data_IF_036869145431
#
_entry.id   IF_036869145431
#
_cell.length_a   1.000
_cell.length_b   1.000
_cell.length_c   1.000
_cell.angle_alpha   90.00
_cell.angle_beta   90.00
_cell.angle_gamma   90.00
#
_symmetry.space_group_name_H-M   'P 1'
#
loop_
_entity.id
_entity.type
_entity.pdbx_description
1 polymer ?
#
# COMPACT_ATOMS: atom_id res chain seq x y z
N UNK A 1 -9.83 38.48 -11.82
CA UNK A 1 -8.51 38.22 -11.55
C UNK A 1 -8.61 36.87 -9.78
N UNK A 2 -8.32 35.07 -10.08
CA UNK A 2 -7.87 34.35 -11.31
C UNK A 2 -9.19 33.22 -10.99
N UNK A 3 -9.91 32.96 -11.49
CA UNK A 3 -10.96 31.79 -11.75
C UNK A 3 -10.35 30.78 -12.38
N UNK A 4 -9.15 31.32 -13.56
CA UNK A 4 -8.69 30.07 -14.63
C UNK A 4 -7.88 29.48 -13.99
N UNK A 5 -7.37 29.71 -13.28
CA UNK A 5 -6.13 28.52 -12.36
C UNK A 5 -6.33 27.55 -11.93
N UNK A 6 -7.80 27.55 -10.88
CA UNK A 6 -8.58 25.91 -10.36
C UNK A 6 -8.82 25.22 -11.67
N UNK A 7 -9.32 25.27 -12.44
CA UNK A 7 -9.66 25.05 -13.66
C UNK A 7 -8.64 24.16 -14.40
N UNK A 8 -7.79 24.53 -14.38
CA UNK A 8 -6.32 23.99 -15.50
C UNK A 8 -5.41 23.21 -14.63
N UNK A 9 -5.50 23.74 -12.97
CA UNK A 9 -4.81 22.18 -12.48
C UNK A 9 -6.15 21.16 -12.48
N UNK A 10 -7.04 21.12 -12.32
CA UNK A 10 -8.09 19.87 -12.33
C UNK A 10 -8.02 19.00 -13.11
N UNK A 11 -7.63 19.43 -14.64
CA UNK A 11 -7.74 18.45 -15.59
C UNK A 11 -6.10 18.01 -15.47
N UNK A 12 -5.35 18.64 -15.04
CA UNK A 12 -4.18 17.85 -15.54
C UNK A 12 -4.25 16.62 -14.76
N UNK A 13 -4.90 16.55 -13.24
CA UNK A 13 -4.53 15.68 -12.58
C UNK A 13 -5.16 14.62 -13.24
N UNK A 14 -6.46 14.58 -13.86
CA UNK A 14 -7.02 13.82 -14.67
C UNK A 14 -6.68 13.01 -15.42
N UNK A 15 -5.77 13.82 -16.22
CA UNK A 15 -4.99 12.81 -17.04
C UNK A 15 -3.27 11.81 -17.00
N UNK A 16 -3.04 12.48 -15.70
CA UNK A 16 -2.05 12.16 -14.92
C UNK A 16 -2.02 10.43 -14.32
N UNK A 17 -3.47 10.37 -13.79
CA UNK A 17 -3.87 8.93 -13.74
C UNK A 17 -4.42 7.91 -14.89
N UNK A 18 -4.54 8.32 -15.90
CA UNK A 18 -4.39 7.34 -17.42
C UNK A 18 -2.84 6.88 -17.30
N UNK A 19 -2.28 7.58 -17.72
CA UNK A 19 -1.02 7.89 -18.06
C UNK A 19 -0.29 7.16 -17.14
N UNK A 20 -0.49 6.86 -16.05
CA UNK A 20 0.55 6.19 -14.93
C UNK A 20 -0.38 4.87 -15.14
N UNK A 21 -0.98 3.98 -16.16
CA UNK A 21 -1.44 2.87 -16.61
C UNK A 21 -0.86 2.52 -17.59
N UNK A 22 -0.08 3.07 -18.48
CA UNK A 22 0.03 3.03 -19.66
C UNK A 22 1.42 1.65 -19.67
N UNK A 23 2.28 2.01 -18.90
CA UNK A 23 3.72 1.30 -18.59
C UNK A 23 3.01 -0.08 -18.41
N UNK A 24 1.93 -0.24 -17.45
CA UNK A 24 1.37 -1.16 -16.86
C UNK A 24 0.89 -2.30 -18.41
N UNK A 25 -0.07 -1.92 -18.86
CA UNK A 25 -0.93 -2.41 -20.07
C UNK A 25 0.22 -2.95 -21.50
N UNK A 26 1.34 -1.79 -21.80
CA UNK A 26 2.23 -2.12 -22.47
C UNK A 26 3.32 -3.33 -22.04
N UNK A 27 3.50 -3.51 -20.66
CA UNK A 27 4.32 -4.38 -19.98
C UNK A 27 3.53 -5.76 -19.80
N UNK A 28 1.98 -5.72 -20.06
CA UNK A 28 1.31 -7.06 -20.47
C UNK A 28 1.61 -7.00 -21.74
N UNK A 29 1.36 -6.28 -22.63
CA UNK A 29 0.83 -7.28 -23.68
C UNK A 29 2.59 -7.53 -24.23
N UNK A 30 3.61 -6.90 -23.54
CA UNK A 30 4.99 -7.41 -24.47
C UNK A 30 5.38 -8.72 -23.71
N UNK A 31 4.96 -8.81 -22.23
CA UNK A 31 4.99 -10.27 -21.95
C UNK A 31 3.89 -11.58 -22.20
N UNK A 32 2.71 -11.13 -22.73
CA UNK A 32 1.90 -11.54 -23.06
C UNK A 32 1.90 -12.33 -24.75
N UNK A 33 2.79 -11.50 -25.78
CA UNK A 33 2.91 -11.67 -26.93
C UNK A 33 4.48 -12.45 -27.65
N UNK A 34 5.35 -11.71 -26.71
CA UNK A 34 6.87 -11.46 -26.98
C UNK A 34 7.64 -12.22 -26.08
N UNK A 35 8.76 -13.01 -26.78
CA UNK A 35 9.94 -13.78 -25.61
C UNK A 35 9.69 -12.81 -24.54
N UNK A 36 10.87 -13.70 -23.33
CA UNK A 36 11.45 -12.95 -22.32
C UNK A 36 12.04 -12.19 -22.55
N UNK A 37 13.31 -12.20 -23.36
CA UNK A 37 14.00 -10.96 -23.55
C UNK A 37 13.22 -9.62 -24.12
N UNK A 38 12.52 -9.94 -25.14
CA UNK A 38 11.54 -8.86 -25.52
C UNK A 38 11.29 -7.80 -24.24
N UNK A 39 10.27 -8.83 -23.68
CA UNK A 39 9.48 -8.27 -22.69
C UNK A 39 10.43 -7.34 -21.82
N UNK A 40 11.08 -8.06 -21.09
CA UNK A 40 12.60 -7.66 -20.55
C UNK A 40 12.68 -6.33 -20.82
N UNK A 41 13.40 -6.35 -22.08
CA UNK A 41 13.65 -5.09 -22.99
C UNK A 41 13.04 -3.82 -23.24
N UNK A 42 11.95 -4.53 -23.11
CA UNK A 42 10.41 -3.26 -23.67
C UNK A 42 9.95 -2.56 -21.67
N UNK A 43 10.51 -3.58 -20.74
CA UNK A 43 9.84 -3.46 -19.69
C UNK A 43 11.05 -2.37 -19.16
N UNK A 44 12.37 -2.95 -19.25
CA UNK A 44 13.29 -1.97 -19.07
C UNK A 44 13.34 -0.36 -20.20
N UNK A 45 13.13 -0.08 -20.94
CA UNK A 45 13.02 1.09 -22.34
C UNK A 45 11.36 1.78 -21.43
N UNK A 46 10.73 1.10 -21.26
CA UNK A 46 9.55 1.67 -20.36
C UNK A 46 10.15 2.29 -19.17
N UNK A 47 10.43 1.77 -18.56
CA UNK A 47 10.84 2.16 -16.85
C UNK A 47 12.21 2.91 -17.24
N UNK A 48 12.94 2.98 -18.02
CA UNK A 48 13.39 4.53 -18.12
C UNK A 48 13.14 5.41 -18.94
N UNK A 49 12.30 5.11 -19.30
CA UNK A 49 10.83 6.80 -19.91
C UNK A 49 9.75 7.25 -18.79
N UNK A 50 9.57 5.96 -17.73
CA UNK A 50 9.01 6.40 -16.94
C UNK A 50 10.27 7.68 -15.79
N UNK A 51 10.95 7.19 -15.84
CA UNK A 51 12.13 7.65 -14.29
C UNK A 51 12.61 8.72 -15.23
N UNK A 52 12.67 8.76 -16.57
CA UNK A 52 12.77 10.61 -17.67
C UNK A 52 11.46 11.05 -17.40
N UNK A 53 10.56 10.87 -17.47
CA UNK A 53 9.25 11.64 -17.61
C UNK A 53 9.30 12.55 -16.16
N UNK A 54 9.18 11.31 -15.26
CA UNK A 54 8.70 11.72 -13.95
C UNK A 54 10.20 12.75 -13.45
N UNK A 55 11.58 12.80 -13.67
CA UNK A 55 12.68 13.75 -13.73
C UNK A 55 11.94 15.58 -14.83
N UNK A 56 11.62 15.07 -15.29
CA UNK A 56 11.48 15.95 -16.46
C UNK A 56 9.93 17.20 -15.49
N UNK A 57 8.80 16.22 -15.69
CA UNK A 57 7.93 16.92 -14.56
C UNK A 57 8.20 17.28 -13.09
N UNK A 58 8.72 16.57 -12.12
CA UNK A 58 8.78 17.00 -11.18
C UNK A 58 10.33 17.51 -10.22
N UNK A 59 11.20 17.21 -11.35
CA UNK A 59 12.56 17.77 -10.91
C UNK A 59 12.85 16.42 -9.77
N UNK A 60 12.46 15.76 -9.36
CA UNK A 60 12.53 15.15 -8.04
C UNK A 60 12.11 13.31 -8.84
N UNK A 61 12.77 12.36 -8.23
CA UNK A 61 12.55 11.02 -8.72
C UNK A 61 12.33 10.50 -7.34
N UNK A 62 11.13 9.95 -7.25
CA UNK A 62 10.38 9.44 -6.15
C UNK A 62 11.40 7.84 -6.12
N UNK A 63 11.67 7.66 -4.33
CA UNK A 63 11.99 6.70 -3.72
C UNK A 63 11.30 5.19 -4.69
N UNK A 64 10.36 5.05 -4.90
CA UNK A 64 9.43 4.05 -5.16
C UNK A 64 9.67 3.87 -6.31
N UNK A 65 9.61 4.69 -7.70
CA UNK A 65 10.28 4.67 -8.91
C UNK A 65 11.45 4.18 -9.15
N UNK A 66 12.45 4.49 -8.24
CA UNK A 66 14.20 4.37 -8.44
C UNK A 66 13.95 2.55 -7.79
N UNK A 67 13.39 2.26 -6.82
CA UNK A 67 13.14 0.75 -6.35
C UNK A 67 12.15 -0.19 -7.23
N UNK A 68 11.72 0.81 -8.15
CA UNK A 68 10.61 -0.54 -8.90
C UNK A 68 12.03 -0.74 -10.79
N UNK A 69 12.54 0.53 -10.63
CA UNK A 69 13.46 0.13 -11.69
C UNK A 69 14.58 -0.29 -11.47
N UNK A 70 15.06 -0.50 -10.20
CA UNK A 70 15.92 -1.52 -10.04
C UNK A 70 15.32 -2.84 -9.93
N UNK A 71 14.54 -3.10 -9.16
CA UNK A 71 13.81 -4.36 -9.53
C UNK A 71 13.65 -4.96 -11.06
N UNK A 72 12.97 -3.87 -12.10
CA UNK A 72 12.88 -4.46 -13.11
C UNK A 72 14.47 -4.92 -13.91
N UNK A 73 15.74 -4.27 -13.70
CA UNK A 73 17.03 -4.29 -14.13
C UNK A 73 17.42 -5.59 -13.28
N UNK A 74 17.63 -5.63 -12.18
CA UNK A 74 17.86 -7.22 -11.29
C UNK A 74 17.07 -8.41 -11.31
N UNK A 75 15.95 -8.75 -11.59
CA UNK A 75 15.13 -9.33 -11.74
C UNK A 75 14.92 -9.92 -13.24
N UNK A 76 14.46 -8.75 -14.43
CA UNK A 76 15.05 -8.83 -15.42
C UNK A 76 16.08 -9.41 -16.32
N UNK A 77 17.63 -9.22 -15.81
CA UNK A 77 18.54 -9.56 -15.68
C UNK A 77 18.85 -10.90 -15.58
N UNK A 78 18.32 -11.27 -14.14
CA UNK A 78 18.34 -12.44 -13.76
C UNK A 78 17.02 -13.57 -14.62
N UNK A 79 16.12 -12.99 -15.32
CA UNK A 79 15.21 -13.61 -16.11
C UNK A 79 15.99 -14.25 -16.91
N UNK A 80 16.85 -12.95 -18.04
CA UNK A 80 17.55 -13.39 -19.00
C UNK A 80 18.50 -14.62 -18.87
N UNK A 81 19.27 -14.85 -18.00
CA UNK A 81 20.16 -15.71 -17.53
C UNK A 81 19.75 -16.44 -17.41
N UNK A 82 18.65 -16.95 -16.91
CA UNK A 82 17.90 -18.24 -17.03
C UNK A 82 17.14 -18.46 -18.27
N UNK A 83 16.83 -17.90 -19.28
CA UNK A 83 15.69 -17.84 -20.45
C UNK A 83 14.63 -18.28 -19.76
N UNK A 84 13.75 -18.08 -18.47
CA UNK A 84 13.19 -17.96 -17.86
C UNK A 84 12.13 -16.63 -17.22
N UNK A 85 10.71 -16.55 -17.67
CA UNK A 85 10.00 -15.05 -17.21
C UNK A 85 9.54 -15.40 -15.59
N UNK A 86 10.38 -16.05 -14.75
CA UNK A 86 9.56 -16.88 -13.11
C UNK A 86 10.23 -15.12 -12.32
N UNK A 87 11.83 -15.31 -12.68
CA UNK A 87 11.87 -14.19 -11.83
C UNK A 87 11.46 -12.49 -11.82
N UNK A 88 11.08 -12.46 -13.07
CA UNK A 88 9.74 -11.35 -13.32
C UNK A 88 8.10 -11.59 -12.35
N UNK A 89 8.04 -12.86 -12.61
CA UNK A 89 6.89 -12.76 -11.98
C UNK A 89 7.23 -12.67 -10.42
N UNK A 90 8.33 -12.82 -10.07
CA UNK A 90 8.24 -12.88 -8.15
C UNK A 90 8.32 -11.16 -7.90
N UNK A 91 8.46 -10.36 -9.06
CA UNK A 91 8.31 -9.09 -8.25
C UNK A 91 7.23 -8.22 -7.81
N UNK A 92 6.21 -9.03 -7.76
CA UNK A 92 4.88 -9.00 -6.33
C UNK A 92 5.17 -9.57 -5.75
N UNK A 93 5.73 -10.26 -5.20
CA UNK A 93 5.57 -11.42 -4.06
C UNK A 93 6.97 -10.57 -3.32
N UNK A 94 8.53 -10.60 -4.22
CA UNK A 94 9.77 -9.04 -3.14
C UNK A 94 9.18 -8.13 -2.44
N UNK A 95 8.40 -7.42 -3.44
CA UNK A 95 7.88 -6.12 -2.85
C UNK A 95 6.40 -6.46 -2.07
N UNK A 96 6.04 -7.35 -2.32
CA UNK A 96 5.00 -7.31 -0.99
C UNK A 96 5.25 -7.73 0.73
N UNK A 97 6.37 -8.80 0.31
CA UNK A 97 6.85 -9.66 1.87
C UNK A 97 7.91 -8.02 2.00
N UNK A 98 8.28 -7.43 1.26
CA UNK A 98 9.53 -6.31 1.81
C UNK A 98 8.75 -5.26 2.06
N UNK A 99 7.59 -4.97 1.57
CA UNK A 99 6.72 -3.70 2.02
C UNK A 99 6.20 -4.03 3.62
N UNK A 100 5.60 -5.49 3.43
CA UNK A 100 4.82 -5.87 4.85
C UNK A 100 5.79 -6.00 5.81
N UNK A 101 7.32 -6.19 5.48
CA UNK A 101 7.87 -6.41 6.63
C UNK A 101 8.64 -4.85 6.79
N UNK A 102 8.96 -4.07 6.30
CA UNK A 102 9.28 -2.46 6.19
C UNK A 102 7.90 -1.53 7.11
N UNK A 103 6.71 -2.22 7.16
CA UNK A 103 5.23 -1.29 7.80
C UNK A 103 5.63 -2.12 8.81
N UNK A 104 5.51 -3.37 9.08
CA UNK A 104 5.68 -3.90 10.45
C UNK A 104 6.96 -4.13 11.50
N UNK A 105 8.23 -3.88 10.85
CA UNK A 105 9.19 -3.31 11.75
C UNK A 105 8.97 -1.75 12.43
N UNK A 106 8.78 -1.48 10.95
CA UNK A 106 8.60 0.27 11.30
C UNK A 106 7.36 0.75 12.85
N UNK A 107 6.37 0.14 12.35
CA UNK A 107 5.27 0.07 13.11
C UNK A 107 5.35 -0.70 14.54
N UNK A 108 6.48 -1.39 14.93
CA UNK A 108 7.35 -1.91 15.77
C UNK A 108 7.87 -1.08 16.78
N UNK A 109 8.52 0.25 16.09
CA UNK A 109 9.59 0.87 16.21
C UNK A 109 8.95 2.25 17.43
N UNK A 110 7.50 2.72 16.91
CA UNK A 110 6.70 3.25 17.49
C UNK A 110 6.31 4.48 16.52
N UNK A 111 6.99 4.70 15.39
CA UNK A 111 5.89 5.58 14.62
C UNK A 111 5.84 4.76 12.91
N UNK A 112 5.03 3.85 12.35
CA UNK A 112 4.57 3.41 11.30
C UNK A 112 4.80 4.61 10.25
N UNK A 113 4.68 4.34 8.60
CA UNK A 113 4.54 5.13 7.68
C UNK A 113 3.21 5.91 8.02
N UNK A 114 1.75 5.23 7.98
CA UNK A 114 0.56 5.30 8.68
C UNK A 114 0.25 6.78 9.49
N UNK A 115 1.19 6.29 10.63
CA UNK A 115 1.25 7.59 11.45
C UNK A 115 1.96 8.59 11.44
N UNK A 116 2.55 9.09 10.18
CA UNK A 116 3.33 9.88 9.63
C UNK A 116 2.74 10.74 9.02
N UNK A 117 2.21 10.45 7.80
CA UNK A 117 1.04 10.12 6.97
C UNK A 117 0.07 11.00 7.53
N UNK A 118 -0.59 10.43 8.45
CA UNK A 118 -1.77 11.05 9.22
C UNK A 118 -1.18 12.46 10.09
N UNK A 119 0.07 12.68 10.37
CA UNK A 119 0.83 13.55 11.11
C UNK A 119 0.93 14.54 10.32
N UNK A 120 1.44 14.45 8.80
CA UNK A 120 1.59 15.44 8.02
C UNK A 120 0.23 16.02 7.34
N UNK A 121 -0.55 14.93 7.21
CA UNK A 121 -1.95 16.22 7.11
C UNK A 121 -2.47 16.38 7.94
N UNK A 122 -2.30 16.83 9.27
CA UNK A 122 -2.69 17.36 10.54
C UNK A 122 -4.03 16.87 11.05
N UNK A 123 -3.96 15.56 10.68
CA UNK A 123 -5.66 14.79 10.52
C UNK A 123 -5.25 13.90 12.04
N UNK A 124 -5.15 14.57 13.16
CA UNK A 124 -5.01 14.19 14.50
C UNK A 124 -6.87 13.23 15.35
N UNK A 125 -7.79 12.84 14.24
CA UNK A 125 -8.66 12.39 14.43
C UNK A 125 -8.52 10.70 14.70
N UNK A 126 -7.97 10.42 14.18
CA UNK A 126 -8.02 8.98 14.61
C UNK A 126 -6.90 8.39 16.30
N UNK A 127 -7.35 7.90 17.15
CA UNK A 127 -6.81 7.41 18.24
C UNK A 127 -5.74 6.50 17.99
N UNK A 128 -4.08 6.73 18.50
CA UNK A 128 -2.97 6.23 18.29
C UNK A 128 -3.09 4.71 17.77
N UNK A 129 -3.77 4.32 19.17
CA UNK A 129 -3.31 2.88 19.04
C UNK A 129 -4.32 1.90 17.92
N UNK A 130 -5.71 2.70 17.08
CA UNK A 130 -6.18 1.98 15.93
C UNK A 130 -5.32 2.51 15.14
N UNK A 131 -4.55 3.62 14.88
CA UNK A 131 -3.49 3.41 13.51
C UNK A 131 -2.39 2.44 13.44
N UNK A 132 -1.83 2.25 14.90
CA UNK A 132 -1.35 0.88 14.94
C UNK A 132 -1.80 -0.29 14.70
N UNK A 133 -2.62 -0.62 14.95
CA UNK A 133 -3.60 -1.84 14.74
C UNK A 133 -3.45 -1.64 13.68
N UNK A 134 -4.04 -1.25 12.69
CA UNK A 134 -4.33 -0.76 10.83
C UNK A 134 -2.94 -1.40 10.42
N UNK A 135 -1.70 0.09 10.78
CA UNK A 135 -0.62 -0.72 10.22
C UNK A 135 -0.25 -1.83 10.46
N UNK A 136 -0.42 -2.48 11.48
CA UNK A 136 0.09 -4.14 11.53
C UNK A 136 -0.72 -4.88 10.71
N UNK A 137 -2.27 -4.59 10.39
CA UNK A 137 -3.04 -5.64 9.97
C UNK A 137 -2.28 -5.30 8.28
N UNK A 138 -2.78 -3.99 7.77
CA UNK A 138 -1.75 -3.80 6.35
C UNK A 138 -0.51 -4.56 6.49
N UNK A 139 0.75 -4.63 7.35
CA UNK A 139 1.88 -5.13 7.25
C UNK A 139 1.70 -6.42 6.99
N UNK A 140 0.91 -7.17 7.42
CA UNK A 140 0.04 -8.90 7.52
C UNK A 140 -0.45 -8.60 6.74
N UNK A 141 -1.54 -8.39 5.85
CA UNK A 141 -2.10 -8.28 4.42
C UNK A 141 -0.86 -8.24 3.50
N UNK A 142 0.36 -7.05 3.25
CA UNK A 142 1.17 -7.07 2.65
C UNK A 142 2.04 -8.66 2.60
N UNK A 143 2.00 -9.07 3.45
CA UNK A 143 3.33 -10.06 3.67
C UNK A 143 2.38 -11.31 3.44
N UNK A 144 1.07 -11.43 3.70
CA UNK A 144 0.42 -12.66 3.14
C UNK A 144 0.02 -13.06 1.89
N UNK A 145 0.00 -11.67 0.98
CA UNK A 145 -0.29 -11.50 -0.11
C UNK A 145 1.06 -11.83 -1.10
N UNK A 146 1.76 -11.08 -0.37
CA UNK A 146 3.33 -11.41 -1.26
C UNK A 146 3.95 -12.67 -1.11
N UNK A 147 3.47 -13.70 -0.11
CA UNK A 147 3.24 -15.15 -0.13
C UNK A 147 2.46 -16.02 -0.61
N UNK A 148 1.46 -15.62 -0.68
CA UNK A 148 0.46 -15.87 -2.47
C UNK A 148 1.18 -15.41 -3.72
N UNK A 149 1.41 -14.93 -3.79
CA UNK A 149 2.10 -14.10 -4.68
C UNK A 149 3.39 -15.19 -5.11
N UNK A 150 3.63 -16.02 -4.73
CA UNK A 150 5.03 -16.62 -4.62
C UNK A 150 4.49 -17.72 -5.78
N UNK A 151 3.58 -18.54 -4.64
CA UNK A 151 2.46 -19.61 -5.41
C UNK A 151 2.12 -19.50 -6.45
N UNK A 152 1.48 -17.85 -7.10
CA UNK A 152 0.78 -17.46 -8.20
C UNK A 152 1.83 -17.61 -9.23
N UNK A 153 3.01 -17.20 -8.75
CA UNK A 153 3.97 -16.96 -9.79
C UNK A 153 4.92 -18.42 -10.44
N UNK A 154 4.64 -19.47 -9.37
CA UNK A 154 5.26 -20.35 -10.12
C UNK A 154 4.18 -21.51 -10.31
N UNK A 155 2.80 -21.54 -9.58
CA UNK A 155 2.06 -22.48 -10.52
C UNK A 155 1.13 -22.34 -11.61
N UNK A 156 0.55 -20.42 -11.88
CA UNK A 156 0.15 -20.02 -12.44
C UNK A 156 0.44 -19.63 -13.94
N UNK A 157 -0.47 -19.57 -15.06
CA UNK A 157 0.14 -19.22 -16.18
C UNK A 157 -0.03 -17.51 -16.15
N UNK A 158 0.77 -17.13 -16.81
CA UNK A 158 1.23 -15.16 -17.02
C UNK A 158 -0.23 -14.87 -17.13
N UNK A 159 -0.81 -14.67 -17.67
CA UNK A 159 -2.56 -14.63 -17.82
C UNK A 159 -2.74 -14.29 -16.48
N UNK A 160 -3.01 -15.04 -15.15
CA UNK A 160 -3.52 -15.15 -14.24
C UNK A 160 -2.83 -14.77 -13.48
N UNK A 161 -1.34 -14.71 -13.41
CA UNK A 161 -0.38 -14.04 -12.86
C UNK A 161 -0.38 -12.57 -12.92
N UNK A 162 -0.66 -11.90 -13.93
CA UNK A 162 -1.03 -10.71 -14.17
C UNK A 162 -2.07 -10.30 -13.85
N UNK A 163 -3.66 -10.77 -13.57
CA UNK A 163 -4.94 -10.86 -13.13
C UNK A 163 -4.45 -10.21 -11.76
N UNK A 164 -3.59 -11.22 -10.91
CA UNK A 164 -3.54 -11.36 -9.25
C UNK A 164 -2.37 -10.43 -9.44
N UNK A 165 -1.68 -9.95 -10.06
CA UNK A 165 -0.72 -9.05 -9.65
C UNK A 165 -1.19 -7.48 -9.80
N UNK A 166 -2.19 -7.23 -10.61
CA UNK A 166 -3.32 -6.30 -10.72
C UNK A 166 -5.07 -5.98 -10.08
N UNK A 167 -5.96 -6.53 -11.02
CA UNK A 167 -7.18 -6.45 -10.51
C UNK A 167 -7.29 -7.66 -9.31
N UNK A 168 -6.86 -8.49 -9.08
CA UNK A 168 -6.88 -9.46 -7.90
C UNK A 168 -6.25 -9.15 -6.84
N UNK A 169 -4.99 -8.10 -6.75
CA UNK A 169 -4.62 -7.29 -5.39
C UNK A 169 -5.64 -6.46 -5.04
N UNK A 170 -5.99 -5.47 -6.22
CA UNK A 170 -7.16 -4.42 -5.85
C UNK A 170 -8.51 -4.98 -5.12
N UNK A 171 -8.97 -5.90 -5.72
CA UNK A 171 -10.06 -6.91 -5.05
C UNK A 171 -9.67 -7.42 -3.89
N UNK A 172 -8.63 -8.12 -3.43
CA UNK A 172 -8.45 -8.74 -2.25
C UNK A 172 -8.16 -7.38 -1.01
N UNK A 173 -7.51 -6.34 -1.47
CA UNK A 173 -7.50 -5.22 -0.43
C UNK A 173 -8.78 -4.45 -0.43
N UNK A 174 -9.91 -4.32 -1.43
CA UNK A 174 -11.00 -4.03 -1.24
C UNK A 174 -11.88 -4.88 -0.12
N UNK A 175 -11.57 -6.16 -0.42
CA UNK A 175 -12.28 -7.02 0.92
C UNK A 175 -11.23 -6.72 2.00
N UNK A 176 -10.22 -7.24 2.03
CA UNK A 176 -9.61 -6.47 3.50
C UNK A 176 -9.65 -5.15 4.23
N UNK A 177 -9.79 -4.69 3.58
CA UNK A 177 -10.40 -2.70 4.06
C UNK A 177 -11.51 -2.88 4.45
N UNK A 178 -12.74 -3.39 3.64
CA UNK A 178 -13.84 -3.78 4.13
C UNK A 178 -14.15 -4.19 5.26
N UNK A 179 -13.51 -5.67 5.71
CA UNK A 179 -13.30 -6.08 6.54
C UNK A 179 -12.41 -5.45 7.99
N UNK A 180 -11.58 -4.57 7.88
CA UNK A 180 -10.97 -4.03 8.58
C UNK A 180 -11.71 -2.91 9.51
N UNK A 181 -12.42 -2.00 8.05
CA UNK A 181 -13.33 -1.17 8.65
C UNK A 181 -14.65 -1.80 9.65
N UNK A 182 -15.49 -2.63 9.51
CA UNK A 182 -15.83 -3.91 10.64
C UNK A 182 -15.39 -4.18 11.59
N UNK A 183 -14.40 -4.44 11.57
CA UNK A 183 -13.42 -4.95 12.70
C UNK A 183 -13.27 -3.66 13.59
N UNK A 184 -12.59 -2.42 13.40
CA UNK A 184 -12.45 -0.96 13.81
C UNK A 184 -13.22 -0.65 14.28
N UNK A 185 -15.09 -0.77 13.68
CA UNK A 185 -15.87 -0.30 14.30
C UNK A 185 -16.29 -0.62 15.19
N UNK A 186 -16.44 -2.25 15.95
CA UNK A 186 -16.48 -3.29 16.30
C UNK A 186 -15.75 -2.72 17.47
N UNK A 187 -14.26 -2.50 17.57
CA UNK A 187 -12.97 -2.39 18.48
C UNK A 187 -13.86 -0.68 18.87
N UNK A 188 -13.71 0.06 18.75
CA UNK A 188 -14.16 1.63 18.63
C UNK A 188 -15.34 1.93 19.62
N UNK A 189 -16.47 1.09 19.42
CA UNK A 189 -17.67 0.85 20.36
C UNK A 189 -17.24 0.22 21.87
N UNK A 190 -16.31 -1.11 21.86
CA UNK A 190 -15.86 -1.90 22.65
C UNK A 190 -15.17 -0.27 23.94
N UNK A 191 -14.18 0.17 22.84
CA UNK A 191 -13.15 1.52 23.91
C UNK A 191 -14.61 2.08 24.45
N UNK A 192 -15.57 3.14 23.85
CA UNK A 192 -16.25 3.95 24.12
C UNK A 192 -17.44 3.40 25.80
N UNK A 193 -17.52 2.17 25.10
CA UNK A 193 -18.56 1.66 26.04
C UNK A 193 -17.44 1.32 27.67
N UNK A 194 -16.28 0.77 27.60
CA UNK A 194 -15.10 0.96 28.37
C UNK A 194 -15.13 2.05 29.42
N UNK A 195 -14.79 3.47 28.50
CA UNK A 195 -14.49 4.38 28.75
C UNK A 195 -15.66 5.25 29.72
N UNK A 196 -16.82 4.78 29.32
CA UNK A 196 -18.32 5.98 29.45
C UNK A 196 -18.29 5.11 30.94
N UNK A 197 -18.15 3.37 31.01
CA UNK A 197 -18.44 2.80 32.73
C UNK A 197 -16.98 2.92 33.70
N UNK A 198 -16.09 3.54 32.81
CA UNK A 198 -14.95 3.92 33.84
C UNK A 198 -15.23 5.09 34.83
N UNK A 199 -15.75 6.29 33.96
CA UNK A 199 -16.39 7.23 34.37
C UNK A 199 -17.06 7.56 35.28
N UNK A 200 -18.60 6.36 35.42
CA UNK A 200 -19.72 6.13 36.04
C UNK A 200 -18.98 5.39 37.03
N UNK A 201 -18.08 4.66 37.43
CA UNK A 201 -17.71 4.21 38.64
C UNK A 201 -16.56 5.04 39.37
N UNK A 202 -16.03 6.04 38.43
CA UNK A 202 -15.12 6.77 39.36
C UNK A 202 -15.85 8.04 39.94
N UNK A 203 -17.44 8.54 39.50
CA UNK A 203 -18.45 9.22 40.41
C UNK A 203 -18.94 8.68 41.27
N UNK A 204 -19.14 7.22 41.05
CA UNK A 204 -20.07 6.68 42.18
C UNK A 204 -19.06 6.91 43.46
N UNK A 205 -17.75 6.38 43.03
CA UNK A 205 -17.14 6.48 44.36
C UNK A 205 -16.71 8.09 45.39
N UNK A 206 -16.43 8.84 43.91
CA UNK A 206 -16.35 10.47 44.97
C UNK A 206 -17.38 10.72 45.90
N UNK A 207 -18.76 10.17 45.14
CA UNK A 207 -20.38 10.37 46.02
C UNK A 207 -20.15 9.46 47.46
N UNK A 208 -19.68 8.55 47.22
CA UNK A 208 -19.58 7.83 48.09
C UNK A 208 -18.74 7.98 49.49
N UNK A 209 -17.61 8.62 49.07
CA UNK A 209 -16.84 8.92 50.00
C UNK A 209 -17.40 10.20 50.71
N UNK A 210 -17.96 11.29 49.70
CA UNK A 210 -18.75 12.25 50.22
C UNK A 210 -19.36 12.15 51.54
N UNK A 211 -20.47 10.97 50.97
CA UNK A 211 -21.22 10.54 52.31
C UNK A 211 -20.48 10.03 53.24
N UNK A 212 -19.66 9.63 52.93
CA UNK A 212 -18.86 9.11 54.71
C UNK A 212 -18.25 9.95 55.42
N UNK A 213 -18.25 11.57 54.61
CA UNK A 213 -17.59 12.52 55.53
C UNK A 213 -18.58 13.12 56.54
N UNK A 214 -19.81 12.85 55.80
CA UNK A 214 -21.19 13.65 56.31
C UNK A 214 -21.78 12.84 57.90
N UNK A 215 -20.75 11.79 58.01
CA UNK A 215 -21.45 10.95 58.70
C UNK A 215 -20.47 11.11 60.28
#
# INVERSE_FOLDING_TARGET
MDNTRGKLSKNISKNFTIISFIPAFAYWYLEANYSVAIAVSGGLVLATLELAGEWFFTKHLHSISKINFFLIIFLGALSLLEGEGVWFKLQPAITGIGIGMFVGIKSRRGVGPLAEMLNDLQQKNLPPYLVKILERDIAIFFTAYGLFMVIVALALSSGKWLFFKTGGFYLAFILFMAFEIIMIRRKVRQVAFYEQRRQLLSAMKVNQDSFDKIK
#
